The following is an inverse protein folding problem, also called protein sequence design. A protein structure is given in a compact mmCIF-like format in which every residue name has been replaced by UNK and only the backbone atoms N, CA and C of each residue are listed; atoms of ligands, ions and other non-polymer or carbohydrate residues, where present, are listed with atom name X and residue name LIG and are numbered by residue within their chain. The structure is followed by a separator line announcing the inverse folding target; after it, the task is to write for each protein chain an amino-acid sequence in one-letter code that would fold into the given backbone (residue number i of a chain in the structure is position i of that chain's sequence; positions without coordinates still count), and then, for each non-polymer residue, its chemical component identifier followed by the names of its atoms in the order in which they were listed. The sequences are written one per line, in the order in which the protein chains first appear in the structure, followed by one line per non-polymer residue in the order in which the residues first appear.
data_IF_523591960058
#
_entry.id   IF_523591960058
#
_cell.length_a   1.000
_cell.length_b   1.000
_cell.length_c   1.000
_cell.angle_alpha   90.00
_cell.angle_beta   90.00
_cell.angle_gamma   90.00
#
_symmetry.space_group_name_H-M   'P 1'
#
loop_
_entity.id
_entity.type
_entity.pdbx_description
1 polymer ?
#
# COMPACT_ATOMS: atom_id res chain seq x y z
N UNK A 1 19.07 -38.92 36.90
CA UNK A 1 19.23 -38.30 35.71
C UNK A 1 17.91 -37.53 35.57
N UNK A 2 16.77 -37.74 35.93
CA UNK A 2 15.79 -37.22 35.00
C UNK A 2 15.55 -35.83 35.12
N UNK A 3 16.03 -34.99 36.40
CA UNK A 3 16.39 -33.67 36.18
C UNK A 3 17.32 -33.03 35.11
N UNK A 4 18.20 -33.33 34.42
CA UNK A 4 19.18 -32.94 33.27
C UNK A 4 17.54 -33.49 32.32
N UNK A 5 17.04 -33.63 31.82
CA UNK A 5 16.53 -33.83 30.58
C UNK A 5 15.10 -33.13 30.97
N UNK A 6 14.79 -32.77 31.92
CA UNK A 6 13.59 -31.43 32.01
C UNK A 6 14.41 -29.81 31.08
N UNK A 7 15.59 -30.02 31.96
CA UNK A 7 16.27 -28.69 31.49
C UNK A 7 16.58 -28.84 29.95
N UNK A 8 16.94 -29.96 29.21
CA UNK A 8 17.38 -29.71 27.76
C UNK A 8 15.87 -29.52 27.09
N UNK A 9 14.89 -30.41 27.34
CA UNK A 9 13.72 -29.96 26.69
C UNK A 9 12.78 -28.44 27.21
N UNK A 10 13.28 -28.10 28.04
CA UNK A 10 13.12 -26.49 28.36
C UNK A 10 13.83 -25.48 27.77
N UNK A 11 14.94 -25.96 27.39
CA UNK A 11 16.38 -25.01 26.40
C UNK A 11 15.43 -24.96 25.00
N UNK A 12 15.38 -26.52 24.52
CA UNK A 12 14.62 -26.85 22.56
C UNK A 12 13.05 -26.16 22.90
N UNK A 13 12.17 -25.96 24.06
CA UNK A 13 11.02 -25.30 23.88
C UNK A 13 11.80 -23.71 23.32
N UNK A 14 12.36 -22.87 24.41
CA UNK A 14 12.30 -21.56 24.58
C UNK A 14 13.33 -21.18 23.43
N UNK A 15 14.47 -22.31 22.36
CA UNK A 15 14.38 -22.13 20.97
C UNK A 15 13.61 -21.52 20.22
N UNK A 16 12.73 -22.70 19.87
CA UNK A 16 11.46 -22.71 18.86
C UNK A 16 10.52 -21.63 19.16
N UNK A 17 10.12 -20.93 20.34
CA UNK A 17 9.32 -20.24 20.62
C UNK A 17 10.18 -18.93 19.84
N UNK A 18 11.38 -18.55 20.81
CA UNK A 18 12.17 -17.67 19.58
C UNK A 18 12.65 -17.68 18.44
N UNK A 19 12.55 -18.36 17.26
CA UNK A 19 12.62 -18.45 16.01
C UNK A 19 10.96 -18.19 15.83
N UNK A 20 9.64 -19.06 16.40
CA UNK A 20 8.41 -18.33 16.10
C UNK A 20 8.35 -16.66 15.96
N UNK A 21 9.04 -16.26 17.43
CA UNK A 21 8.48 -14.92 17.69
C UNK A 21 9.18 -13.87 16.50
N UNK A 22 10.75 -14.37 16.11
CA UNK A 22 11.34 -13.74 15.15
C UNK A 22 10.86 -13.65 13.81
N UNK A 23 10.31 -15.14 13.29
CA UNK A 23 9.77 -15.31 11.54
C UNK A 23 8.44 -14.25 11.94
N UNK A 24 7.71 -14.27 13.15
CA UNK A 24 6.21 -13.60 13.15
C UNK A 24 7.19 -11.94 13.12
N UNK A 25 7.80 -11.68 13.76
CA UNK A 25 8.25 -10.06 13.88
C UNK A 25 8.82 -9.59 12.81
N UNK A 26 9.49 -10.60 11.98
CA UNK A 26 10.18 -10.33 10.39
C UNK A 26 9.22 -9.64 9.16
N UNK A 27 8.26 -10.73 9.52
CA UNK A 27 6.93 -10.74 8.84
C UNK A 27 6.17 -9.05 8.64
N UNK A 28 6.21 -8.75 9.83
CA UNK A 28 5.58 -7.42 10.49
C UNK A 28 5.94 -6.43 9.85
N UNK A 29 7.05 -6.70 10.73
CA UNK A 29 8.39 -5.40 10.05
C UNK A 29 8.39 -4.91 8.87
N UNK A 30 8.19 -5.82 7.39
CA UNK A 30 8.10 -6.06 5.90
C UNK A 30 6.97 -5.48 5.92
N UNK A 31 5.81 -5.31 6.10
CA UNK A 31 4.68 -4.17 6.18
C UNK A 31 4.27 -3.20 6.91
N UNK A 32 4.99 -2.92 7.32
CA UNK A 32 5.03 -1.59 8.22
C UNK A 32 5.06 -0.20 7.57
N UNK A 33 3.52 0.57 7.58
CA UNK A 33 3.66 1.75 6.32
C UNK A 33 4.28 2.54 7.60
N UNK A 34 5.08 3.57 7.48
CA UNK A 34 5.59 4.28 7.65
C UNK A 34 4.36 5.82 7.80
N UNK A 35 4.28 6.37 9.49
CA UNK A 35 3.90 7.15 9.68
C UNK A 35 4.59 8.57 9.46
N UNK A 36 5.23 8.87 8.65
CA UNK A 36 5.42 10.57 8.08
C UNK A 36 4.99 11.27 8.21
N UNK A 37 5.11 12.61 9.33
CA UNK A 37 4.45 13.68 9.84
C UNK A 37 4.46 14.49 8.72
N UNK A 38 3.31 15.25 8.79
CA UNK A 38 3.15 15.95 7.02
C UNK A 38 3.12 15.96 5.85
N UNK A 39 2.56 14.67 5.70
CA UNK A 39 2.18 13.64 4.11
C UNK A 39 1.40 13.75 4.21
N UNK A 40 0.66 14.03 3.23
CA UNK A 40 -0.78 14.23 2.63
C UNK A 40 -0.87 13.15 1.77
N UNK A 41 -2.11 12.18 1.28
CA UNK A 41 -2.21 11.75 0.08
C UNK A 41 -2.62 13.01 -0.87
N UNK A 42 -1.81 13.63 -1.64
CA UNK A 42 -2.81 14.05 -2.75
C UNK A 42 -4.04 14.17 -3.05
N UNK A 43 -4.80 15.48 -3.34
CA UNK A 43 -6.17 15.37 -3.64
C UNK A 43 -6.57 15.90 -5.07
N UNK A 44 -6.98 15.37 -6.16
CA UNK A 44 -7.43 15.49 -7.67
C UNK A 44 -8.86 15.73 -7.57
N UNK A 45 -9.10 16.88 -8.21
CA UNK A 45 -10.89 17.17 -8.21
C UNK A 45 -10.77 16.96 -10.09
N UNK A 46 -10.03 16.95 -10.89
CA UNK A 46 -10.64 17.02 -12.27
C UNK A 46 -10.89 18.35 -12.99
N UNK A 47 -10.40 19.22 -12.53
CA UNK A 47 -10.42 20.86 -12.99
C UNK A 47 -9.40 20.66 -14.32
N UNK A 48 -10.11 21.63 -15.00
CA UNK A 48 -9.15 22.00 -16.51
C UNK A 48 -7.82 22.24 -16.15
N UNK A 49 -7.37 22.79 -14.85
CA UNK A 49 -6.31 23.73 -14.66
C UNK A 49 -5.63 22.70 -13.21
N UNK A 50 -6.10 21.56 -13.09
CA UNK A 50 -4.95 20.84 -12.32
C UNK A 50 -3.81 19.78 -13.71
N UNK A 51 -2.91 19.63 -13.10
CA UNK A 51 -2.18 18.12 -13.35
C UNK A 51 -1.90 17.16 -13.49
N UNK A 52 -2.72 16.61 -14.26
CA UNK A 52 -2.69 15.09 -13.55
C UNK A 52 -1.05 14.29 -13.29
N UNK A 53 -0.14 14.92 -13.92
CA UNK A 53 1.40 14.78 -14.05
C UNK A 53 1.79 15.05 -12.34
N UNK A 54 1.61 16.14 -12.40
CA UNK A 54 1.55 16.68 -10.70
C UNK A 54 1.09 15.70 -9.82
N UNK A 55 -0.50 15.67 -10.19
CA UNK A 55 -0.95 14.64 -8.56
C UNK A 55 -0.59 13.05 -8.38
N UNK A 56 -0.26 12.65 -9.45
CA UNK A 56 1.01 11.75 -9.95
C UNK A 56 2.04 11.23 -9.60
N UNK A 57 2.83 12.39 -9.95
CA UNK A 57 3.78 13.01 -9.21
C UNK A 57 4.02 12.58 -7.35
N UNK A 58 3.44 13.98 -7.21
CA UNK A 58 2.48 13.77 -5.61
C UNK A 58 2.33 12.04 -5.28
N UNK A 59 1.24 11.73 -5.57
CA UNK A 59 1.05 10.22 -5.30
C UNK A 59 2.82 9.56 -4.87
N UNK A 60 3.27 9.44 -6.09
CA UNK A 60 4.50 8.61 -5.92
C UNK A 60 5.18 8.88 -4.64
N UNK A 61 5.50 9.98 -4.85
CA UNK A 61 6.14 10.83 -3.53
C UNK A 61 5.69 10.47 -2.03
N UNK A 62 3.97 10.29 -1.83
CA UNK A 62 3.46 10.02 -0.86
C UNK A 62 3.88 8.29 -0.43
N UNK A 63 3.36 7.84 -1.70
CA UNK A 63 3.91 6.10 -1.74
C UNK A 63 5.50 6.06 -1.21
N UNK A 64 6.24 6.70 -1.64
CA UNK A 64 7.68 6.53 -1.36
C UNK A 64 8.13 6.53 -0.02
N UNK A 65 7.59 7.63 0.45
CA UNK A 65 7.28 7.97 1.97
C UNK A 65 6.67 7.23 3.03
N UNK A 66 5.56 6.28 2.64
CA UNK A 66 5.19 5.22 3.28
C UNK A 66 5.78 4.34 3.33
N UNK A 67 6.92 3.51 2.56
CA UNK A 67 7.38 2.74 1.96
C UNK A 67 6.47 1.61 1.58
N UNK A 68 5.32 2.03 0.55
CA UNK A 68 4.44 1.74 -0.39
C UNK A 68 4.96 1.25 -1.79
N UNK A 69 5.62 -0.25 -2.39
CA UNK A 69 5.86 -0.47 -3.32
C UNK A 69 4.98 -0.20 -4.56
N UNK A 70 4.48 0.42 -4.98
CA UNK A 70 4.02 0.85 -6.12
C UNK A 70 4.68 0.43 -7.46
N UNK A 71 5.87 0.15 -7.45
CA UNK A 71 6.18 -0.67 -8.49
C UNK A 71 6.14 -2.23 -8.71
N UNK A 72 5.75 -2.68 -7.68
CA UNK A 72 5.13 -4.23 -7.78
C UNK A 72 3.96 -4.18 -7.72
N UNK A 73 3.50 -5.19 -8.91
CA UNK A 73 1.94 -5.38 -10.03
C UNK A 73 1.06 -5.95 -8.74
N UNK A 74 1.34 -6.96 -7.39
CA UNK A 74 0.78 -7.08 -6.28
C UNK A 74 -0.02 -6.30 -5.67
N UNK A 75 0.46 -5.16 -5.49
CA UNK A 75 0.14 -3.55 -5.12
C UNK A 75 -0.60 -2.52 -6.03
N UNK A 76 -1.06 -3.52 -7.41
CA UNK A 76 -1.46 -2.29 -7.79
C UNK A 76 -2.36 -1.63 -8.03
N UNK A 77 -3.43 -2.57 -7.52
CA UNK A 77 -5.10 -2.56 -7.34
C UNK A 77 -5.28 -1.96 -5.95
N UNK A 78 -4.19 -1.60 -4.94
CA UNK A 78 -4.28 -1.06 -3.59
C UNK A 78 -4.02 0.41 -4.00
N UNK A 79 -2.94 0.62 -4.35
CA UNK A 79 -2.41 1.49 -4.97
C UNK A 79 -3.32 2.94 -5.82
N UNK A 80 -4.04 1.94 -6.58
CA UNK A 80 -5.45 2.85 -7.24
C UNK A 80 -6.08 3.14 -6.40
N UNK A 81 -6.78 2.21 -5.56
CA UNK A 81 -7.67 2.10 -4.31
C UNK A 81 -7.66 3.68 -3.61
N UNK A 82 -5.78 3.90 -3.34
CA UNK A 82 -5.40 5.02 -2.33
C UNK A 82 -5.85 5.96 -2.89
N UNK A 83 -5.24 6.38 -4.28
CA UNK A 83 -5.60 7.49 -5.18
C UNK A 83 -7.26 7.62 -5.00
N UNK A 84 -7.65 6.95 -5.61
CA UNK A 84 -9.40 6.99 -6.22
C UNK A 84 -9.85 7.19 -4.78
N UNK A 85 -9.65 7.06 -3.71
CA UNK A 85 -10.21 7.43 -2.72
C UNK A 85 -10.03 9.29 -2.19
N UNK A 86 -8.57 9.73 -2.66
CA UNK A 86 -8.50 11.09 -2.87
C UNK A 86 -9.47 11.85 -4.32
N UNK A 87 -10.07 11.16 -5.05
CA UNK A 87 -10.59 11.67 -5.81
C UNK A 87 -11.84 13.03 -5.26
N UNK A 88 -11.80 14.12 -5.68
CA UNK A 88 -13.59 15.09 -5.29
C UNK A 88 -14.13 15.23 -7.05
N UNK A 89 -15.19 15.75 -6.84
CA UNK A 89 -15.55 16.22 -7.88
C UNK A 89 -16.12 15.43 -9.06
N UNK A 90 -15.88 16.08 -9.95
CA UNK A 90 -15.49 15.71 -11.24
C UNK A 90 -15.15 14.51 -11.03
N UNK A 91 -13.69 14.48 -10.64
CA UNK A 91 -13.00 12.77 -10.67
C UNK A 91 -13.51 12.32 -10.02
N UNK A 92 -14.30 12.10 -9.23
CA UNK A 92 -14.68 10.97 -8.30
C UNK A 92 -15.83 10.52 -9.24
N UNK A 93 -16.50 11.35 -9.58
CA UNK A 93 -17.42 11.01 -10.46
C UNK A 93 -17.59 10.16 -11.49
N UNK A 94 -16.16 10.75 -12.23
CA UNK A 94 -15.87 9.92 -13.59
C UNK A 94 -15.20 8.43 -13.34
N UNK A 95 -14.83 8.59 -12.33
CA UNK A 95 -13.72 6.88 -11.64
C UNK A 95 -15.38 6.06 -10.99
N UNK A 96 -16.00 7.10 -10.47
CA UNK A 96 -17.36 6.22 -9.89
C UNK A 96 -18.08 5.47 -11.07
N UNK A 97 -18.23 6.23 -12.64
CA UNK A 97 -19.06 5.92 -13.73
C UNK A 97 -18.07 4.36 -14.32
N UNK A 98 -16.50 4.80 -14.56
CA UNK A 98 -15.84 4.18 -15.02
C UNK A 98 -15.71 2.38 -14.46
N UNK A 99 -15.94 2.63 -12.84
CA UNK A 99 -15.61 1.42 -12.35
C UNK A 99 -17.41 0.48 -11.92
N UNK A 100 -18.12 1.13 -12.01
CA UNK A 100 -19.68 0.97 -11.34
C UNK A 100 -20.46 0.56 -12.61
N UNK A 101 -20.02 1.42 -13.54
CA UNK A 101 -21.37 1.53 -14.81
C UNK A 101 -20.36 0.74 -16.00
N UNK A 102 -19.11 1.33 -16.29
CA UNK A 102 -18.20 0.49 -17.14
C UNK A 102 -17.40 -0.94 -16.90
N UNK A 103 -17.74 -1.26 -15.62
CA UNK A 103 -16.78 -2.12 -15.19
C UNK A 103 -15.34 -2.13 -15.47
N UNK A 104 -14.54 -1.36 -15.34
CA UNK A 104 -13.31 -1.17 -15.45
C UNK A 104 -12.23 -1.24 -14.61
N UNK A 105 -11.16 -2.39 -14.32
CA UNK A 105 -10.95 -1.95 -13.38
C UNK A 105 -9.25 -1.73 -13.50
N UNK A 106 -8.75 -0.84 -12.71
CA UNK A 106 -7.30 -0.30 -12.83
C UNK A 106 -6.17 -0.93 -12.00
N UNK A 107 -5.58 -1.90 -12.52
CA UNK A 107 -4.57 -2.97 -11.72
C UNK A 107 -2.86 -2.09 -11.70
N UNK A 108 -3.01 -0.85 -12.36
CA UNK A 108 -1.37 -0.08 -12.02
C UNK A 108 -1.32 1.23 -12.20
N UNK A 109 -1.02 2.19 -11.32
CA UNK A 109 -0.92 3.42 -11.61
C UNK A 109 -0.47 4.07 -12.88
N UNK A 110 0.81 3.15 -13.31
CA UNK A 110 0.32 3.73 -15.03
C UNK A 110 -0.56 3.58 -16.09
N UNK A 111 -1.58 2.33 -16.11
CA UNK A 111 -3.15 2.29 -16.83
C UNK A 111 -4.20 3.63 -16.07
N UNK A 112 -4.27 4.00 -14.36
CA UNK A 112 -4.99 5.09 -14.34
C UNK A 112 -4.38 5.91 -14.59
N UNK A 113 -3.21 6.77 -14.51
CA UNK A 113 -2.64 7.78 -15.24
C UNK A 113 -3.01 8.44 -16.71
N UNK A 114 -2.56 7.12 -17.88
CA UNK A 114 -3.23 6.79 -19.17
C UNK A 114 -4.26 6.90 -19.45
N UNK A 115 -5.31 6.91 -18.10
CA UNK A 115 -6.62 6.73 -18.62
C UNK A 115 -7.32 8.44 -17.78
N UNK A 116 -6.20 8.81 -17.19
CA UNK A 116 -6.94 10.25 -16.96
C UNK A 116 -6.34 11.21 -17.50
N UNK A 117 -5.04 11.42 -18.66
CA UNK A 117 -4.86 11.97 -19.88
C UNK A 117 -5.08 11.98 -21.04
N UNK A 118 -5.91 10.46 -21.02
CA UNK A 118 -6.56 10.37 -22.58
C UNK A 118 -8.17 11.30 -22.49
#
# INVERSE_FOLDING_TARGET
MHNAQIYQDFHTYLQGYQQQVQQQVQAHTAQREHKIEGVSMPTYHGRPNESVDEFIFRAKLFMQGKCIDFTNPHNGSRVVAMLATNFRDGAASWYHAKVMVEHVTYSSLDELHATLTG
#
